data_IF_451385759151
#
_entry.id   IF_451385759151
#
_cell.length_a   1.000
_cell.length_b   1.000
_cell.length_c   1.000
_cell.angle_alpha   90.00
_cell.angle_beta   90.00
_cell.angle_gamma   90.00
#
_symmetry.space_group_name_H-M   'P 1'
#
loop_
_entity.id
_entity.type
_entity.pdbx_description
1 polymer ?
#
# COMPACT_ATOMS: atom_id res chain seq x y z
N UNK A 1 38.90 -5.83 0.23
CA UNK A 1 38.42 -5.69 -0.83
C UNK A 1 37.41 -4.54 -0.89
N UNK A 2 37.60 -3.70 -1.60
CA UNK A 2 36.91 -2.51 -1.84
C UNK A 2 36.11 -3.13 -3.02
N UNK A 3 34.40 -2.16 -2.18
CA UNK A 3 33.47 -2.87 -3.07
C UNK A 3 32.85 -2.50 -4.46
N UNK A 4 32.48 -2.82 -5.82
CA UNK A 4 32.85 -2.28 -7.43
C UNK A 4 31.49 -1.75 -7.22
N UNK A 5 31.60 -0.38 -7.76
CA UNK A 5 31.03 0.64 -8.21
C UNK A 5 29.91 0.40 -8.39
N UNK A 6 29.55 -0.72 -9.23
CA UNK A 6 28.49 -0.73 -9.84
C UNK A 6 27.31 -1.73 -8.83
N UNK A 7 27.85 -1.96 -7.57
CA UNK A 7 27.34 -3.10 -6.76
C UNK A 7 26.76 -1.93 -5.76
N UNK A 8 25.59 -1.51 -5.52
CA UNK A 8 25.10 -0.35 -4.69
C UNK A 8 24.86 -1.23 -3.23
N UNK A 9 24.24 -2.55 -3.52
CA UNK A 9 23.39 -3.03 -2.04
C UNK A 9 23.92 -4.79 -1.88
N UNK A 10 24.30 -5.13 -0.41
CA UNK A 10 24.52 -6.16 -0.86
C UNK A 10 24.32 -6.40 0.70
N UNK A 11 23.20 -7.39 1.53
CA UNK A 11 22.92 -7.24 2.67
C UNK A 11 22.05 -8.66 2.78
N UNK A 12 22.05 -8.54 4.17
CA UNK A 12 21.53 -9.92 4.81
C UNK A 12 20.91 -9.01 5.96
N UNK A 13 19.29 -9.14 6.00
CA UNK A 13 18.71 -8.96 7.68
C UNK A 13 17.95 -10.26 8.24
N UNK A 14 17.91 -10.22 9.28
CA UNK A 14 17.48 -10.88 10.29
C UNK A 14 16.91 -10.63 11.02
N UNK A 15 15.48 -10.90 11.27
CA UNK A 15 14.47 -9.97 12.31
C UNK A 15 13.58 -11.90 13.33
N UNK A 16 13.67 -11.33 14.27
CA UNK A 16 12.40 -11.75 14.83
C UNK A 16 11.42 -11.04 15.68
N UNK A 17 10.21 -11.54 15.33
CA UNK A 17 9.04 -10.27 15.89
C UNK A 17 8.46 -11.64 16.74
N UNK A 18 7.52 -11.05 17.89
CA UNK A 18 6.72 -11.34 18.44
C UNK A 18 4.98 -10.54 17.95
N UNK A 19 3.78 -11.71 17.44
CA UNK A 19 2.71 -10.96 17.13
C UNK A 19 1.29 -11.26 17.95
N UNK A 20 0.94 -10.76 18.69
CA UNK A 20 -0.19 -11.30 19.51
C UNK A 20 -1.01 -11.48 18.70
N UNK A 21 -2.01 -11.11 17.62
CA UNK A 21 -2.88 -11.11 16.73
C UNK A 21 -2.32 -11.36 15.15
N UNK A 22 -2.12 -12.27 14.96
CA UNK A 22 -1.41 -12.47 13.44
C UNK A 22 -3.08 -12.42 12.32
N UNK A 23 -3.96 -12.59 13.00
CA UNK A 23 -5.20 -12.70 11.75
C UNK A 23 -5.59 -11.14 12.04
N UNK A 24 -5.42 -9.80 12.59
CA UNK A 24 -6.03 -8.72 13.16
C UNK A 24 -7.62 -9.04 13.70
N UNK A 25 -7.74 -10.45 14.22
CA UNK A 25 -9.18 -10.72 14.55
C UNK A 25 -9.70 -10.19 16.02
N UNK A 26 -11.16 -9.22 15.69
CA UNK A 26 -11.41 -9.39 17.31
C UNK A 26 -12.14 -10.23 17.61
N UNK A 27 -12.03 -11.89 17.65
CA UNK A 27 -12.73 -12.71 18.04
C UNK A 27 -11.77 -13.54 19.11
N UNK A 28 -12.27 -13.33 20.49
CA UNK A 28 -11.33 -13.73 21.45
C UNK A 28 -10.72 -15.40 20.96
N UNK A 29 -9.48 -16.11 21.53
CA UNK A 29 -8.61 -16.83 21.24
C UNK A 29 -9.18 -18.20 21.84
N UNK A 30 -10.30 -18.21 22.62
CA UNK A 30 -11.10 -18.94 23.10
C UNK A 30 -12.43 -19.70 21.61
N UNK A 31 -12.72 -18.58 20.71
CA UNK A 31 -13.65 -18.75 20.22
C UNK A 31 -13.21 -19.65 19.02
N UNK A 32 -14.59 -20.97 18.94
CA UNK A 32 -14.27 -21.45 17.79
C UNK A 32 -14.45 -20.68 16.60
N UNK A 33 -13.39 -21.00 15.76
CA UNK A 33 -13.51 -20.89 14.15
C UNK A 33 -15.18 -20.97 14.00
N UNK A 34 -16.04 -19.84 13.36
CA UNK A 34 -17.36 -19.56 13.25
C UNK A 34 -17.59 -19.77 11.94
N UNK A 35 -18.04 -20.26 11.22
CA UNK A 35 -18.67 -19.98 9.80
C UNK A 35 -20.08 -19.05 10.25
N UNK A 36 -20.30 -17.76 9.68
CA UNK A 36 -21.63 -16.88 10.19
C UNK A 36 -22.47 -17.39 8.62
N UNK A 37 -23.44 -18.28 9.41
CA UNK A 37 -24.14 -18.30 7.82
C UNK A 37 -24.25 -19.90 7.55
N UNK A 38 -25.04 -20.69 7.06
CA UNK A 38 -25.13 -21.84 6.58
C UNK A 38 -24.15 -22.31 5.60
N UNK A 39 -22.56 -23.18 5.86
CA UNK A 39 -21.65 -23.62 4.96
C UNK A 39 -21.74 -23.38 3.35
N UNK A 40 -23.00 -23.32 2.46
CA UNK A 40 -22.89 -22.85 1.74
C UNK A 40 -23.33 -21.07 1.18
N UNK A 41 -23.29 -20.62 1.96
CA UNK A 41 -23.44 -19.28 1.68
C UNK A 41 -22.58 -18.20 1.66
N UNK A 42 -21.13 -18.53 1.36
CA UNK A 42 -20.27 -17.90 1.15
C UNK A 42 -20.01 -16.98 2.38
N UNK A 43 -19.97 -17.62 3.03
CA UNK A 43 -19.65 -16.93 4.80
C UNK A 43 -17.93 -17.15 4.90
N UNK A 44 -17.51 -15.73 5.16
CA UNK A 44 -16.23 -15.78 5.74
C UNK A 44 -15.81 -16.67 6.80
N UNK A 45 -14.92 -17.34 6.86
CA UNK A 45 -14.21 -17.62 8.22
C UNK A 45 -13.39 -16.49 9.13
N UNK A 46 -14.80 -16.30 10.70
CA UNK A 46 -13.61 -15.87 10.90
C UNK A 46 -13.00 -16.24 11.88
N UNK A 47 -11.29 -16.08 11.97
CA UNK A 47 -10.43 -16.38 12.23
C UNK A 47 -10.21 -16.05 13.86
N UNK A 48 -9.88 -17.01 14.52
CA UNK A 48 -10.00 -16.14 15.80
C UNK A 48 -8.54 -15.38 16.42
N UNK A 49 -8.18 -14.80 17.26
CA UNK A 49 -6.97 -14.56 17.99
C UNK A 49 -6.04 -15.58 17.96
N UNK A 50 -4.95 -15.57 17.25
CA UNK A 50 -3.28 -16.48 17.20
C UNK A 50 -2.22 -15.68 17.66
N UNK A 51 -1.66 -15.79 18.57
CA UNK A 51 -0.30 -14.97 18.96
C UNK A 51 0.77 -16.07 18.19
N UNK A 52 2.07 -15.26 17.53
CA UNK A 52 3.09 -16.18 16.80
C UNK A 52 4.61 -15.74 17.26
N UNK A 53 5.41 -16.53 17.39
CA UNK A 53 6.73 -15.93 16.97
C UNK A 53 6.94 -15.63 15.23
N UNK A 54 7.76 -14.83 14.86
CA UNK A 54 7.94 -14.76 13.65
C UNK A 54 9.34 -14.47 13.31
N UNK A 55 10.07 -15.54 12.46
CA UNK A 55 11.38 -15.02 12.09
C UNK A 55 11.02 -14.86 10.20
N UNK A 56 11.81 -14.18 10.29
CA UNK A 56 12.68 -13.30 8.96
C UNK A 56 13.82 -12.74 8.48
N UNK A 57 13.94 -13.53 7.30
CA UNK A 57 15.03 -13.54 6.56
C UNK A 57 15.06 -12.90 5.21
N UNK A 58 16.07 -11.71 5.21
CA UNK A 58 15.82 -10.70 4.07
C UNK A 58 17.01 -10.27 3.36
N UNK A 59 17.61 -11.16 2.37
CA UNK A 59 19.05 -11.10 2.03
C UNK A 59 18.73 -9.51 0.92
N UNK A 60 19.91 -9.04 0.32
CA UNK A 60 19.37 -7.98 -0.60
C UNK A 60 20.24 -7.67 -1.46
N UNK A 61 20.51 -7.74 -2.68
CA UNK A 61 21.23 -7.45 -3.56
C UNK A 61 20.77 -5.93 -4.44
N UNK A 62 21.33 -5.25 -4.94
CA UNK A 62 21.56 -3.95 -5.49
C UNK A 62 22.14 -3.78 -6.11
N UNK A 63 22.00 -3.36 -8.13
CA UNK A 63 23.08 -3.10 -9.10
C UNK A 63 22.78 -1.71 -9.35
N UNK A 64 24.07 -0.79 -9.96
CA UNK A 64 23.75 -0.11 -10.65
C UNK A 64 24.49 -0.67 -11.91
N UNK A 65 23.53 -0.41 -13.40
CA UNK A 65 24.34 -0.57 -14.57
C UNK A 65 25.20 0.91 -15.26
N UNK A 66 24.70 2.03 -14.38
CA UNK A 66 25.21 2.92 -15.30
C UNK A 66 26.84 3.09 -15.26
N UNK A 67 27.71 2.85 -14.29
CA UNK A 67 29.08 2.46 -14.66
C UNK A 67 29.28 1.71 -15.35
N UNK A 68 28.92 0.77 -15.69
CA UNK A 68 29.64 -0.44 -16.94
C UNK A 68 28.87 0.01 -17.90
N UNK A 69 28.09 0.38 -17.91
CA UNK A 69 27.97 1.22 -19.87
C UNK A 69 28.85 2.45 -20.28
N UNK A 70 29.45 2.28 -19.65
CA UNK A 70 30.66 3.51 -19.94
C UNK A 70 30.00 4.87 -19.87
N UNK A 71 30.93 5.95 -20.30
CA UNK A 71 30.86 7.41 -19.89
C UNK A 71 29.34 7.59 -20.49
N UNK A 72 27.81 7.48 -20.18
CA UNK A 72 27.07 7.98 -20.71
C UNK A 72 26.46 9.44 -20.21
N UNK A 73 26.58 10.33 -21.44
CA UNK A 73 26.38 11.39 -20.67
C UNK A 73 24.36 12.12 -20.58
N UNK A 74 23.29 10.80 -20.99
CA UNK A 74 22.40 11.20 -21.00
C UNK A 74 21.96 10.53 -19.64
N UNK A 75 22.56 8.80 -19.49
CA UNK A 75 22.53 7.97 -18.59
C UNK A 75 22.62 8.39 -16.95
N UNK A 76 21.97 8.64 -16.08
CA UNK A 76 22.60 8.84 -14.42
C UNK A 76 22.18 7.87 -13.80
N UNK A 77 21.74 6.77 -13.72
CA UNK A 77 21.32 5.82 -13.16
C UNK A 77 20.96 4.67 -13.53
N UNK A 78 20.86 3.66 -13.70
CA UNK A 78 19.96 2.32 -14.02
C UNK A 78 20.04 1.28 -12.79
N UNK A 79 19.43 1.06 -12.17
CA UNK A 79 19.25 0.40 -11.02
C UNK A 79 18.39 -0.69 -11.04
N UNK A 80 19.09 -1.63 -10.50
CA UNK A 80 18.18 -3.42 -10.28
C UNK A 80 18.25 -3.75 -8.93
N UNK A 81 17.28 -4.12 -7.89
CA UNK A 81 17.71 -4.19 -7.02
C UNK A 81 16.52 -5.52 -6.60
N UNK A 82 16.83 -6.53 -6.02
CA UNK A 82 16.42 -7.58 -5.44
C UNK A 82 16.28 -8.41 -4.25
N UNK A 83 15.03 -7.62 -2.74
CA UNK A 83 15.38 -8.30 -2.06
C UNK A 83 14.00 -9.15 -1.25
N UNK A 84 14.00 -10.45 -1.69
CA UNK A 84 12.89 -11.33 -0.90
C UNK A 84 13.22 -11.31 0.55
N UNK A 85 12.06 -11.96 0.93
CA UNK A 85 11.70 -11.84 2.42
C UNK A 85 10.90 -13.34 2.46
N UNK A 86 11.85 -14.10 3.81
CA UNK A 86 11.26 -15.52 4.11
C UNK A 86 10.81 -14.99 5.71
N UNK A 87 9.53 -15.91 5.14
CA UNK A 87 8.81 -15.11 6.58
C UNK A 87 8.25 -17.04 7.05
N UNK A 88 8.12 -16.94 8.33
CA UNK A 88 7.93 -18.21 9.18
C UNK A 88 7.62 -18.04 10.58
N UNK A 89 6.27 -18.29 10.25
CA UNK A 89 5.71 -18.42 11.52
C UNK A 89 5.08 -19.70 12.15
N UNK A 90 5.64 -19.56 13.12
CA UNK A 90 5.59 -20.86 14.82
C UNK A 90 4.50 -21.04 14.96
N UNK A 91 3.53 -20.55 15.08
CA UNK A 91 1.88 -21.20 15.57
C UNK A 91 0.82 -20.62 14.64
N UNK A 92 1.33 -20.39 13.70
CA UNK A 92 0.16 -20.12 12.41
C UNK A 92 0.76 -20.48 11.20
N UNK A 93 1.07 -21.85 11.05
CA UNK A 93 2.38 -22.37 9.44
C UNK A 93 1.14 -21.96 8.57
N UNK A 94 -0.16 -21.69 8.19
CA UNK A 94 -0.48 -21.06 7.03
C UNK A 94 0.05 -19.74 6.65
N UNK A 95 0.58 -18.87 7.28
CA UNK A 95 0.88 -17.73 7.12
C UNK A 95 2.09 -17.39 6.70
N UNK A 96 2.84 -18.59 6.88
CA UNK A 96 4.36 -18.90 5.89
C UNK A 96 4.23 -18.19 4.95
N UNK A 97 4.82 -17.56 4.52
CA UNK A 97 4.95 -16.92 3.00
C UNK A 97 6.43 -16.43 2.30
N UNK A 98 6.85 -16.12 1.43
CA UNK A 98 7.53 -15.55 0.94
C UNK A 98 7.80 -14.67 -0.44
N UNK A 99 8.19 -13.34 0.53
CA UNK A 99 8.14 -12.18 -0.72
C UNK A 99 9.24 -11.72 -1.47
N UNK A 100 8.77 -12.09 -2.95
CA UNK A 100 10.49 -11.57 -3.88
C UNK A 100 9.91 -9.92 -4.30
N UNK A 101 10.49 -8.90 -3.75
CA UNK A 101 10.27 -7.70 -4.44
C UNK A 101 11.77 -7.83 -5.15
N UNK A 102 11.30 -7.01 -6.09
CA UNK A 102 12.01 -6.34 -7.59
C UNK A 102 12.23 -5.10 -7.58
N UNK A 103 13.11 -4.02 -7.70
CA UNK A 103 12.72 -2.48 -8.23
C UNK A 103 13.83 -2.62 -9.12
N UNK A 104 13.66 -1.53 -10.10
CA UNK A 104 14.16 -1.40 -10.95
C UNK A 104 13.93 0.10 -11.26
N UNK A 105 14.68 1.06 -11.52
CA UNK A 105 14.70 2.54 -11.66
C UNK A 105 15.79 2.96 -12.81
N UNK A 106 15.04 4.04 -13.55
CA UNK A 106 16.30 4.99 -14.52
C UNK A 106 15.85 6.26 -14.12
N UNK A 107 17.36 7.09 -14.61
CA UNK A 107 17.10 8.10 -14.27
C UNK A 107 18.39 9.08 -15.73
N UNK A 108 17.70 9.95 -16.08
CA UNK A 108 18.80 10.73 -16.76
C UNK A 108 18.00 11.89 -17.15
N UNK A 109 19.53 12.99 -17.58
CA UNK A 109 19.13 14.19 -17.86
C UNK A 109 20.21 14.32 -19.65
N UNK A 110 19.33 15.12 -20.32
CA UNK A 110 19.48 15.81 -21.83
C UNK A 110 19.50 17.48 -22.23
N UNK A 111 20.43 17.56 -21.09
CA UNK A 111 20.07 19.55 -21.71
C UNK A 111 19.15 19.46 -20.31
N UNK A 112 18.27 20.34 -20.95
CA UNK A 112 16.68 20.71 -20.27
C UNK A 112 16.02 19.65 -20.27
N UNK A 113 15.89 18.27 -20.62
CA UNK A 113 15.23 16.93 -20.66
C UNK A 113 15.66 16.57 -19.77
N UNK A 114 14.83 16.02 -18.42
CA UNK A 114 15.11 15.04 -17.57
C UNK A 114 13.86 13.82 -17.56
N UNK A 115 14.70 12.77 -17.40
CA UNK A 115 13.58 11.62 -16.94
C UNK A 115 13.59 10.60 -15.73
N UNK A 116 12.21 9.94 -15.21
CA UNK A 116 12.81 9.22 -14.27
C UNK A 116 11.80 8.28 -14.21
N UNK A 117 12.15 6.55 -14.32
CA UNK A 117 11.23 5.50 -14.54
C UNK A 117 11.75 4.79 -13.18
N UNK A 118 10.44 4.04 -12.93
CA UNK A 118 10.59 3.43 -11.45
C UNK A 118 9.51 2.24 -12.08
N UNK A 119 9.68 1.38 -10.84
CA UNK A 119 9.05 -0.48 -11.33
C UNK A 119 9.12 -0.82 -9.87
N UNK A 120 8.61 -0.80 -9.20
CA UNK A 120 8.34 -2.53 -8.07
C UNK A 120 7.62 -3.32 -8.67
N UNK A 121 7.86 -4.30 -9.12
CA UNK A 121 7.35 -5.30 -8.77
C UNK A 121 7.66 -6.29 -7.45
N UNK A 122 6.41 -6.99 -7.21
CA UNK A 122 6.31 -7.85 -5.93
C UNK A 122 5.68 -8.71 -5.87
N UNK A 123 5.66 -10.21 -5.88
CA UNK A 123 5.67 -11.55 -6.12
C UNK A 123 5.49 -11.88 -4.77
N UNK A 124 4.38 -12.10 -4.20
CA UNK A 124 4.20 -12.84 -2.33
C UNK A 124 3.70 -14.20 -2.52
N UNK A 125 4.37 -15.10 -2.55
CA UNK A 125 3.82 -16.71 -2.44
C UNK A 125 3.55 -16.72 -1.02
N UNK A 126 2.27 -16.78 -0.89
CA UNK A 126 2.25 -16.45 0.49
C UNK A 126 0.69 -17.31 1.18
N UNK A 127 -0.23 -16.38 2.33
CA UNK A 127 -1.33 -17.05 3.07
C UNK A 127 -2.40 -16.97 1.92
N UNK A 128 -3.61 -17.72 2.24
CA UNK A 128 -4.87 -18.55 1.93
C UNK A 128 -5.56 -17.06 2.61
N UNK A 129 -5.34 -16.99 4.07
CA UNK A 129 -6.18 -16.44 5.34
C UNK A 129 -6.04 -15.07 5.29
N UNK A 130 -4.35 -14.76 5.50
CA UNK A 130 -3.58 -13.35 6.10
C UNK A 130 -4.96 -12.08 5.68
N UNK A 131 -5.03 -10.88 6.54
CA UNK A 131 -5.92 -9.99 5.41
C UNK A 131 -5.36 -9.52 4.80
N UNK A 132 -6.07 -8.65 3.99
CA UNK A 132 -5.54 -7.71 2.73
C UNK A 132 -5.96 -6.45 3.45
N UNK A 133 -4.85 -6.12 4.02
CA UNK A 133 -5.10 -4.40 4.22
C UNK A 133 -3.98 -4.23 2.96
N UNK A 134 -4.43 -2.61 2.84
CA UNK A 134 -3.84 -2.24 1.24
C UNK A 134 -1.82 -2.00 2.58
N UNK A 135 -1.18 -2.64 2.15
CA UNK A 135 -0.25 -2.18 2.89
C UNK A 135 0.20 -1.23 1.89
N UNK A 136 0.29 0.19 2.43
CA UNK A 136 1.13 1.01 1.46
C UNK A 136 2.54 1.02 1.78
N UNK A 137 3.19 0.30 0.53
CA UNK A 137 5.00 0.32 0.29
C UNK A 137 5.53 1.59 1.30
N UNK A 138 4.67 2.75 1.25
CA UNK A 138 5.10 3.88 1.34
C UNK A 138 5.39 3.90 3.08
N UNK A 139 4.58 3.66 4.15
CA UNK A 139 5.16 3.87 4.98
C UNK A 139 6.20 2.99 5.73
N UNK A 140 6.70 4.21 6.70
CA UNK A 140 8.16 3.93 6.91
C UNK A 140 8.15 2.95 8.38
N UNK A 141 7.20 2.51 8.71
CA UNK A 141 7.15 1.44 9.84
C UNK A 141 6.71 0.74 9.31
N UNK A 142 5.45 0.14 8.50
CA UNK A 142 5.37 -1.36 8.69
C UNK A 142 6.03 -1.99 7.01
N UNK A 143 6.63 -3.03 7.39
CA UNK A 143 7.07 -3.58 6.01
C UNK A 143 6.09 -4.10 5.45
N UNK A 144 6.03 -4.05 3.84
CA UNK A 144 4.26 -4.74 3.51
C UNK A 144 4.59 -6.29 3.99
N UNK A 145 5.77 -7.19 4.45
CA UNK A 145 5.71 -8.44 4.56
C UNK A 145 4.53 -8.52 6.03
N UNK A 146 4.43 -7.96 6.30
CA UNK A 146 3.73 -7.78 7.86
C UNK A 146 2.79 -7.84 7.86
N UNK A 147 1.99 -7.30 6.83
CA UNK A 147 0.23 -6.73 6.62
C UNK A 147 -0.25 -7.62 5.15
N UNK A 148 0.30 -7.40 4.11
CA UNK A 148 0.19 -8.47 3.02
C UNK A 148 0.29 -9.53 2.51
N UNK A 149 -0.19 -10.63 3.40
CA UNK A 149 0.34 -11.76 3.10
C UNK A 149 -0.32 -12.77 2.72
N UNK A 150 -1.38 -12.38 1.45
CA UNK A 150 -2.05 -12.80 0.75
C UNK A 150 -1.57 -12.96 -0.77
N UNK A 151 -1.18 -14.28 -1.14
CA UNK A 151 -0.71 -14.93 -2.42
C UNK A 151 -1.41 -14.06 -3.49
N UNK A 152 0.04 -13.13 -4.39
CA UNK A 152 0.18 -11.90 -5.54
C UNK A 152 0.64 -11.72 -5.87
N UNK A 153 0.24 -11.15 -7.19
CA UNK A 153 1.30 -10.15 -8.14
C UNK A 153 1.15 -9.03 -7.79
N UNK A 154 2.10 -7.81 -7.63
CA UNK A 154 1.81 -6.47 -6.86
C UNK A 154 2.54 -5.71 -8.06
N UNK A 155 2.37 -5.17 -9.19
CA UNK A 155 3.26 -3.87 -10.24
C UNK A 155 3.08 -2.64 -10.32
N UNK A 156 3.86 -1.84 -9.55
CA UNK A 156 3.61 -0.35 -9.50
C UNK A 156 4.78 0.56 -10.17
N UNK A 157 4.31 0.55 -11.30
CA UNK A 157 5.28 1.14 -12.43
C UNK A 157 4.94 2.56 -12.61
N UNK A 158 5.84 3.76 -12.85
CA UNK A 158 5.80 5.08 -13.20
C UNK A 158 6.86 5.76 -14.06
N UNK A 159 6.87 6.52 -14.37
CA UNK A 159 7.79 7.03 -15.91
C UNK A 159 7.22 8.66 -16.01
N UNK A 160 8.30 9.17 -15.64
CA UNK A 160 8.03 11.23 -15.67
C UNK A 160 9.35 11.31 -16.79
N UNK A 161 8.68 12.22 -17.64
CA UNK A 161 9.76 13.05 -18.11
C UNK A 161 9.60 14.91 -17.85
N UNK A 162 10.45 15.59 -17.69
CA UNK A 162 10.64 16.97 -17.30
C UNK A 162 10.96 17.46 -18.38
N UNK A 163 10.54 18.51 -19.04
CA UNK A 163 11.08 19.76 -19.65
C UNK A 163 11.41 20.87 -19.09
N UNK A 164 12.25 21.19 -18.46
CA UNK A 164 13.03 22.16 -17.58
C UNK A 164 13.53 23.68 -18.03
N UNK A 165 12.75 24.55 -17.59
CA UNK A 165 12.91 26.37 -18.54
C UNK A 165 13.07 27.12 -17.08
N UNK A 166 13.68 27.88 -17.63
CA UNK A 166 14.39 29.16 -16.28
C UNK A 166 12.70 29.21 -15.83
N UNK A 167 11.86 29.57 -15.57
CA UNK A 167 10.59 29.56 -15.09
C UNK A 167 9.65 28.91 -15.11
N UNK A 168 9.29 27.65 -16.14
CA UNK A 168 8.10 26.97 -15.97
C UNK A 168 8.94 25.35 -16.07
N UNK A 169 8.31 24.74 -16.24
CA UNK A 169 8.57 23.23 -16.90
C UNK A 169 7.50 22.55 -17.39
N UNK A 170 7.61 21.53 -18.42
CA UNK A 170 6.43 20.47 -18.63
C UNK A 170 6.55 19.16 -18.33
N UNK A 171 5.84 18.32 -17.57
CA UNK A 171 6.31 17.03 -17.21
C UNK A 171 4.77 16.08 -17.54
N UNK A 172 4.96 15.57 -18.73
CA UNK A 172 4.26 14.30 -18.83
C UNK A 172 4.54 13.24 -18.12
N UNK A 173 3.50 12.41 -17.51
CA UNK A 173 3.88 11.23 -16.68
C UNK A 173 2.87 10.10 -16.97
N UNK A 174 2.62 8.77 -16.99
CA UNK A 174 1.99 7.94 -16.93
C UNK A 174 2.35 6.83 -15.28
N UNK A 175 1.62 6.41 -15.09
CA UNK A 175 1.39 4.99 -14.06
C UNK A 175 0.41 4.23 -14.17
N UNK A 176 0.93 2.74 -13.75
CA UNK A 176 0.29 1.79 -13.55
C UNK A 176 0.62 1.11 -12.53
N UNK A 177 -0.93 0.47 -11.60
CA UNK A 177 -0.69 0.01 -9.95
C UNK A 177 -1.49 -1.58 -10.55
N UNK A 178 -1.01 -2.55 -10.21
CA UNK A 178 -1.53 -3.84 -10.58
C UNK A 178 -1.65 -4.65 -9.34
N UNK A 179 -2.94 -4.83 -8.97
CA UNK A 179 -2.87 -6.17 -8.11
C UNK A 179 -3.32 -7.59 -8.37
N UNK A 180 -2.74 -8.32 -9.02
CA UNK A 180 -3.17 -9.68 -9.16
C UNK A 180 -3.05 -10.89 -7.98
N UNK A 181 -4.55 -11.11 -7.60
CA UNK A 181 -4.87 -12.02 -6.45
C UNK A 181 -4.73 -13.62 -6.60
N UNK A 182 -4.69 -14.27 -6.46
CA UNK A 182 -4.42 -15.96 -6.85
C UNK A 182 -5.55 -16.57 -5.96
N UNK A 183 -6.31 -15.78 -5.43
CA UNK A 183 -7.56 -16.34 -4.77
C UNK A 183 -8.80 -17.03 -5.12
N UNK A 184 -8.85 -16.82 -6.24
CA UNK A 184 -9.76 -17.33 -7.09
C UNK A 184 -10.02 -18.99 -7.19
N UNK A 185 -8.69 -19.26 -7.10
CA UNK A 185 -8.97 -21.11 -6.83
C UNK A 185 -9.25 -21.31 -5.48
N UNK A 186 -9.80 -20.50 -4.64
CA UNK A 186 -10.25 -20.98 -3.14
C UNK A 186 -11.86 -21.09 -3.63
N UNK A 187 -12.93 -21.88 -3.86
CA UNK A 187 -14.18 -21.97 -4.18
C UNK A 187 -14.68 -22.64 -2.54
N UNK A 188 -14.13 -23.15 -1.60
CA UNK A 188 -14.35 -23.69 -0.11
C UNK A 188 -15.04 -22.36 0.44
N UNK A 189 -16.14 -22.97 0.69
CA UNK A 189 -17.28 -22.32 2.25
C UNK A 189 -15.83 -21.69 3.19
N UNK A 190 -16.25 -20.40 3.45
CA UNK A 190 -15.25 -19.45 4.13
C UNK A 190 -14.33 -18.79 3.81
N UNK A 191 -13.69 -18.80 2.19
CA UNK A 191 -13.16 -18.31 1.97
C UNK A 191 -13.09 -16.84 1.03
N UNK A 192 -13.30 -15.85 1.93
CA UNK A 192 -13.51 -14.51 1.09
C UNK A 192 -12.63 -14.72 -0.57
N UNK A 193 -13.02 -14.66 -1.22
CA UNK A 193 -12.25 -14.26 -2.88
C UNK A 193 -12.06 -13.02 -2.77
N UNK A 194 -10.83 -12.28 -2.85
CA UNK A 194 -10.43 -11.76 -3.48
C UNK A 194 -9.94 -11.13 -5.19
N UNK A 195 -10.64 -10.23 -5.52
CA UNK A 195 -10.29 -10.05 -7.12
C UNK A 195 -9.29 -9.25 -7.20
N UNK A 196 -8.44 -9.95 -8.59
CA UNK A 196 -7.78 -8.99 -9.16
C UNK A 196 -7.87 -7.53 -9.57
N UNK A 197 -7.18 -5.96 -9.55
CA UNK A 197 -8.23 -5.03 -9.96
C UNK A 197 -6.57 -4.58 -10.15
N UNK A 198 -6.38 -3.30 -11.33
CA UNK A 198 -5.63 -2.30 -11.40
C UNK A 198 -5.98 -0.98 -11.75
N UNK A 199 -5.01 0.41 -11.90
CA UNK A 199 -5.37 1.37 -12.34
C UNK A 199 -4.07 1.95 -13.00
N UNK A 200 -4.36 2.36 -13.99
CA UNK A 200 -3.45 2.67 -15.29
C UNK A 200 -3.53 4.56 -15.57
N UNK A 201 -2.57 5.00 -15.55
CA UNK A 201 -3.37 6.60 -15.93
C UNK A 201 -1.89 7.46 -16.69
N UNK A 202 -2.34 8.40 -17.45
CA UNK A 202 -1.41 9.22 -17.82
C UNK A 202 -1.66 10.91 -17.84
N UNK A 203 -1.20 11.77 -18.04
CA UNK A 203 -1.27 13.10 -17.92
C UNK A 203 0.10 13.80 -18.23
N UNK A 204 0.12 15.39 -18.04
CA UNK A 204 0.59 16.35 -18.48
C UNK A 204 0.37 17.44 -16.69
N UNK A 205 1.73 17.44 -16.43
CA UNK A 205 2.05 19.15 -15.52
C UNK A 205 2.16 19.92 -15.86
N UNK A 206 2.00 20.54 -15.74
CA UNK A 206 2.46 22.55 -15.91
C UNK A 206 2.85 22.75 -14.38
N UNK A 207 4.48 23.36 -14.32
CA UNK A 207 4.56 24.11 -13.23
C UNK A 207 5.25 25.30 -13.50
N UNK A 208 5.22 26.55 -13.05
CA UNK A 208 5.81 27.84 -12.28
C UNK A 208 6.16 27.76 -11.26
N UNK A 209 7.83 27.91 -11.32
CA UNK A 209 8.26 28.32 -10.68
C UNK A 209 8.50 29.55 -10.01
N UNK A 210 8.40 29.87 -8.74
CA UNK A 210 7.96 31.07 -7.84
C UNK A 210 9.50 31.29 -7.44
N UNK A 211 10.17 30.28 -6.98
CA UNK A 211 11.44 30.18 -6.33
C UNK A 211 12.54 29.02 -7.38
N UNK A 212 13.38 29.24 -7.35
CA UNK A 212 14.56 28.17 -8.22
C UNK A 212 14.16 26.34 -8.10
N UNK A 213 13.90 26.70 -6.44
CA UNK A 213 13.58 25.20 -6.20
C UNK A 213 11.97 25.23 -5.52
N UNK A 214 11.49 25.86 -5.45
CA UNK A 214 10.08 25.87 -5.26
C UNK A 214 9.09 26.38 -6.67
N UNK A 215 8.22 25.46 -6.79
CA UNK A 215 6.99 25.81 -8.03
C UNK A 215 5.05 25.59 -7.47
N UNK A 216 4.84 26.17 -8.25
CA UNK A 216 3.09 25.82 -8.38
C UNK A 216 3.27 24.87 -9.40
N UNK A 217 2.02 24.00 -9.75
CA UNK A 217 1.44 23.29 -10.21
C UNK A 217 0.66 23.31 -10.75
N UNK A 218 0.05 23.01 -11.52
CA UNK A 218 -1.62 22.92 -12.79
C UNK A 218 -1.29 21.30 -13.63
N UNK A 219 -2.24 20.33 -13.21
CA UNK A 219 -1.94 19.01 -13.67
C UNK A 219 -3.42 18.64 -14.41
N UNK A 220 -3.34 18.07 -15.57
CA UNK A 220 -4.40 17.10 -15.65
C UNK A 220 -4.42 15.46 -16.04
N UNK A 221 -5.14 14.28 -15.22
CA UNK A 221 -4.67 13.26 -15.76
C UNK A 221 -5.89 12.18 -16.53
N UNK A 222 -5.94 11.40 -17.10
CA UNK A 222 -6.31 10.62 -17.70
C UNK A 222 -6.21 9.23 -17.32
N UNK A 223 -7.29 8.65 -16.68
CA UNK A 223 -6.94 6.85 -16.39
C UNK A 223 -8.37 6.09 -16.01
N UNK A 224 -8.03 4.73 -16.30
CA UNK A 224 -9.10 3.93 -16.00
C UNK A 224 -7.98 2.64 -14.95
N UNK A 225 -9.64 2.48 -14.27
CA UNK A 225 -9.87 1.56 -13.39
C UNK A 225 -10.53 0.31 -13.64
N UNK A 226 -10.43 -0.92 -13.46
CA UNK A 226 -10.79 -2.00 -13.19
C UNK A 226 -10.39 -3.18 -12.25
N UNK A 227 -11.13 -4.39 -12.30
CA UNK A 227 -10.99 -5.10 -11.38
C UNK A 227 -11.81 -6.83 -12.14
N UNK A 228 -11.39 -7.80 -11.64
CA UNK A 228 -11.53 -8.91 -12.30
C UNK A 228 -13.42 -8.88 -11.96
N UNK A 229 -14.03 -9.51 -12.97
CA UNK A 229 -15.21 -10.04 -12.93
C UNK A 229 -15.12 -11.34 -11.32
N UNK A 230 -16.48 -11.06 -10.34
CA UNK A 230 -16.25 -12.20 -9.23
C UNK A 230 -17.13 -13.21 -10.07
N UNK A 231 -17.12 -14.49 -10.22
CA UNK A 231 -17.98 -15.07 -11.06
C UNK A 231 -18.02 -16.47 -9.18
N UNK A 232 -19.23 -16.17 -8.82
CA UNK A 232 -19.72 -17.26 -7.98
C UNK A 232 -19.88 -18.22 -8.86
N UNK A 233 -19.67 -19.10 -8.44
CA UNK A 233 -19.89 -20.83 -8.53
C UNK A 233 -21.40 -21.16 -8.57
N UNK A 234 -21.46 -21.83 -9.48
CA UNK A 234 -23.53 -22.39 -9.79
C UNK A 234 -23.87 -22.85 -8.65
N UNK A 235 -23.75 -22.93 -7.42
CA UNK A 235 -24.33 -23.55 -6.11
C UNK A 235 -24.68 -21.83 -5.85
N UNK A 236 -23.61 -20.59 -6.08
CA UNK A 236 -23.96 -19.75 -5.17
C UNK A 236 -24.65 -18.57 -6.19
N UNK A 237 -24.65 -18.63 -7.52
CA UNK A 237 -25.74 -17.96 -8.41
C UNK A 237 -26.88 -18.28 -8.09
N UNK A 238 -27.67 -19.52 -7.80
CA UNK A 238 -28.67 -19.81 -7.56
C UNK A 238 -29.38 -19.77 -6.67
N UNK A 239 -28.34 -19.07 -4.91
CA UNK A 239 -28.74 -18.48 -4.15
C UNK A 239 -29.13 -17.29 -3.32
N UNK A 240 -28.31 -16.39 -4.60
CA UNK A 240 -28.27 -14.86 -4.40
C UNK A 240 -28.03 -14.13 -6.09
N UNK A 241 -28.96 -14.43 -6.33
CA UNK A 241 -29.23 -13.71 -7.74
C UNK A 241 -28.38 -12.34 -7.81
N UNK A 242 -27.02 -11.71 -7.24
CA UNK A 242 -26.17 -10.94 -7.04
C UNK A 242 -25.56 -11.05 -8.34
N UNK A 243 -25.71 -10.17 -9.22
CA UNK A 243 -24.68 -10.31 -10.36
C UNK A 243 -23.14 -10.14 -9.77
N UNK A 244 -22.41 -10.44 -10.57
CA UNK A 244 -20.88 -10.46 -9.87
C UNK A 244 -20.64 -8.85 -10.03
N UNK A 245 -20.38 -8.19 -8.85
CA UNK A 245 -20.55 -6.59 -9.05
C UNK A 245 -18.95 -6.15 -9.27
N UNK A 246 -18.59 -5.58 -10.52
CA UNK A 246 -17.56 -5.22 -11.10
C UNK A 246 -18.05 -3.86 -11.46
N UNK A 247 -16.72 -2.82 -10.92
CA UNK A 247 -16.76 -1.35 -10.89
C UNK A 247 -16.12 -0.67 -11.97
N UNK A 248 -15.84 -1.19 -13.36
CA UNK A 248 -15.00 -0.44 -14.12
C UNK A 248 -15.46 0.93 -14.49
N UNK A 249 -14.25 2.12 -14.14
CA UNK A 249 -14.43 3.64 -14.62
C UNK A 249 -13.58 3.86 -15.35
N UNK A 250 -13.87 5.19 -15.72
CA UNK A 250 -12.56 6.07 -16.59
C UNK A 250 -12.68 6.78 -15.60
N UNK A 251 -12.17 7.76 -15.16
CA UNK A 251 -11.67 9.35 -14.75
C UNK A 251 -10.79 10.54 -14.95
N UNK A 252 -11.05 11.22 -14.17
CA UNK A 252 -10.31 12.54 -14.89
C UNK A 252 -9.96 13.38 -14.01
N UNK A 253 -8.51 13.78 -13.48
CA UNK A 253 -8.56 14.39 -12.92
C UNK A 253 -8.12 15.93 -13.36
N UNK A 254 -8.21 17.08 -12.44
CA UNK A 254 -7.79 18.42 -12.60
C UNK A 254 -6.98 18.55 -11.48
N UNK A 255 -6.08 19.11 -11.56
CA UNK A 255 -4.93 18.74 -10.31
C UNK A 255 -4.21 19.80 -10.19
N UNK A 256 -4.51 20.52 -8.80
CA UNK A 256 -3.81 21.87 -8.46
C UNK A 256 -2.78 21.45 -7.19
N UNK A 257 -1.44 22.20 -7.22
CA UNK A 257 -0.36 21.68 -6.23
C UNK A 257 1.07 22.41 -6.28
N UNK A 258 1.84 22.50 -5.38
CA UNK A 258 2.93 22.56 -5.24
C UNK A 258 4.17 21.51 -5.07
N UNK A 259 5.40 21.95 -5.63
CA UNK A 259 6.64 20.93 -5.32
C UNK A 259 8.00 21.69 -4.84
N UNK A 260 8.81 21.47 -4.03
CA UNK A 260 10.09 21.71 -3.92
C UNK A 260 10.43 21.89 -2.59
N UNK A 261 11.02 23.27 -2.29
CA UNK A 261 11.94 23.18 -1.12
C UNK A 261 11.52 24.70 -0.77
N UNK A 262 10.38 25.44 -0.74
CA UNK A 262 10.01 26.80 0.16
C UNK A 262 11.19 27.40 0.81
N UNK A 263 11.61 26.37 2.04
CA UNK A 263 12.53 26.81 2.62
C UNK A 263 13.51 26.14 2.90
N UNK A 264 14.74 26.02 3.37
CA UNK A 264 15.60 25.28 3.26
C UNK A 264 15.54 24.04 4.08
N UNK A 265 15.28 24.44 5.15
CA UNK A 265 14.28 23.27 5.65
C UNK A 265 13.46 22.22 5.49
N UNK A 266 12.57 22.80 4.93
CA UNK A 266 11.13 22.00 4.59
C UNK A 266 10.77 21.60 2.64
N UNK A 267 10.81 20.89 2.60
CA UNK A 267 10.37 20.02 1.35
C UNK A 267 9.15 19.75 1.38
N UNK A 268 8.45 19.83 0.41
CA UNK A 268 6.88 19.72 -0.17
C UNK A 268 6.76 19.23 -1.39
N UNK A 269 5.75 18.30 -1.28
CA UNK A 269 4.87 17.77 -2.73
C UNK A 269 3.77 17.91 -2.57
N UNK A 270 2.07 18.65 -2.93
CA UNK A 270 0.91 18.49 -2.57
C UNK A 270 0.64 18.44 -4.39
N UNK A 271 -0.57 17.41 -4.23
CA UNK A 271 -1.49 17.50 -5.28
C UNK A 271 -2.62 17.28 -4.93
N UNK A 272 -3.73 18.22 -5.47
CA UNK A 272 -4.92 18.16 -5.00
C UNK A 272 -6.13 18.47 -6.32
N UNK A 273 -7.14 18.21 -6.28
CA UNK A 273 -8.53 18.67 -7.64
C UNK A 273 -9.41 17.44 -7.52
N UNK A 274 -10.19 18.01 -8.28
CA UNK A 274 -11.43 17.29 -8.54
C UNK A 274 -11.17 15.85 -8.74
N UNK A 275 -11.85 15.14 -8.91
CA UNK A 275 -12.07 13.43 -9.60
C UNK A 275 -13.11 13.10 -10.31
N UNK A 276 -13.38 13.49 -11.72
CA UNK A 276 -14.25 13.21 -12.16
C UNK A 276 -14.71 11.83 -12.53
N UNK A 277 -15.18 10.73 -12.37
CA UNK A 277 -15.78 9.58 -12.54
C UNK A 277 -17.21 9.05 -13.78
N UNK A 278 -16.88 8.52 -14.45
CA UNK A 278 -17.46 7.42 -15.31
C UNK A 278 -17.38 6.07 -14.83
N UNK A 279 -18.74 5.95 -14.37
CA UNK A 279 -18.54 4.00 -14.16
C UNK A 279 -19.46 3.50 -15.89
N UNK A 280 -19.37 2.21 -15.72
CA UNK A 280 -19.62 1.26 -16.68
C UNK A 280 -21.37 1.53 -16.41
N UNK A 281 -22.42 1.52 -17.37
CA UNK A 281 -23.54 0.97 -17.12
C UNK A 281 -24.12 -0.55 -16.54
N UNK A 282 -22.42 -1.17 -16.17
CA UNK A 282 -23.20 -2.70 -15.42
C UNK A 282 -22.61 -2.28 -14.05
N UNK A 283 -22.12 -1.38 -13.29
CA UNK A 283 -21.56 -1.29 -12.33
C UNK A 283 -23.00 -0.78 -11.50
N UNK A 284 -22.97 -1.42 -10.32
CA UNK A 284 -24.39 -1.12 -9.37
C UNK A 284 -23.94 -0.02 -8.24
N UNK A 285 -23.69 1.24 -8.80
CA UNK A 285 -24.12 2.46 -8.15
C UNK A 285 -25.13 3.17 -9.06
N UNK A 286 -25.60 4.12 -7.73
CA UNK A 286 -26.97 5.07 -8.46
C UNK A 286 -26.17 6.09 -9.28
N UNK A 287 -25.38 6.94 -8.73
CA UNK A 287 -24.52 7.45 -9.40
C UNK A 287 -23.72 7.36 -10.74
N UNK A 288 -23.61 7.35 -11.69
CA UNK A 288 -22.86 6.74 -12.47
C UNK A 288 -21.58 7.78 -12.98
N UNK A 289 -21.54 9.04 -12.87
CA UNK A 289 -20.61 9.89 -13.19
C UNK A 289 -20.30 11.12 -11.80
N UNK A 290 -19.63 10.39 -10.61
CA UNK A 290 -19.63 11.56 -9.88
C UNK A 290 -18.48 12.09 -9.50
N UNK A 291 -18.24 13.06 -8.74
CA UNK A 291 -17.39 14.07 -8.56
C UNK A 291 -16.72 13.68 -7.22
N UNK A 292 -15.65 13.43 -7.72
CA UNK A 292 -14.87 13.11 -5.67
C UNK A 292 -13.63 14.15 -5.80
N UNK A 293 -12.68 12.97 -4.98
CA UNK A 293 -11.79 14.33 -4.64
C UNK A 293 -10.26 13.58 -4.62
N UNK A 294 -9.61 13.73 -5.10
CA UNK A 294 -8.21 13.41 -5.50
C UNK A 294 -7.05 13.97 -4.41
N UNK A 295 -6.29 13.69 -3.58
CA UNK A 295 -5.17 14.22 -2.69
C UNK A 295 -3.52 13.45 -3.11
N UNK A 296 -2.84 13.99 -2.99
CA UNK A 296 -1.79 13.37 -2.50
C UNK A 296 -0.58 14.30 -2.23
N UNK A 297 -0.10 14.23 -0.69
CA UNK A 297 1.61 14.61 -0.43
C UNK A 297 2.25 14.60 0.42
N UNK A 298 3.40 14.92 0.31
CA UNK A 298 4.45 15.09 1.63
C UNK A 298 5.02 16.33 1.42
N UNK A 299 5.20 16.48 2.70
CA UNK A 299 5.92 17.72 3.86
C UNK A 299 7.25 16.48 4.23
N UNK A 300 8.28 17.19 4.27
CA UNK A 300 9.56 16.72 5.26
C UNK A 300 9.85 18.09 5.39
N UNK A 301 10.46 18.28 6.68
CA UNK A 301 11.15 19.51 7.67
C UNK A 301 12.21 18.69 8.77
N UNK A 302 13.13 19.19 7.83
CA UNK A 302 14.22 18.50 9.01
C UNK A 302 14.65 20.59 10.00
N UNK A 303 13.73 20.00 10.89
CA UNK A 303 13.54 20.73 12.13
C UNK A 303 15.09 21.03 12.60
N UNK A 304 15.70 20.33 12.55
CA UNK A 304 17.60 20.52 12.89
C UNK A 304 18.60 19.40 12.16
N UNK A 305 19.47 19.65 12.19
CA UNK A 305 20.42 18.72 11.29
C UNK A 305 20.10 17.13 11.74
N UNK A 306 19.51 17.16 13.19
CA UNK A 306 19.29 15.48 13.83
C UNK A 306 17.98 14.68 14.16
N UNK A 307 16.99 15.94 13.76
CA UNK A 307 15.41 15.88 13.59
C UNK A 307 14.97 16.12 12.31
N UNK A 308 14.30 15.06 12.08
CA UNK A 308 13.15 15.41 10.67
C UNK A 308 11.62 14.69 11.26
N UNK A 309 10.95 15.65 10.55
CA UNK A 309 9.41 15.56 10.50
C UNK A 309 8.92 15.24 9.20
N UNK A 310 8.37 14.21 8.77
CA UNK A 310 7.34 13.88 7.50
C UNK A 310 5.96 13.32 7.68
N UNK A 311 5.28 14.03 6.85
CA UNK A 311 3.78 13.99 6.74
C UNK A 311 3.70 13.24 5.89
N UNK A 312 2.95 12.36 5.29
CA UNK A 312 2.23 11.73 3.37
C UNK A 312 0.64 12.10 4.14
N UNK A 313 0.23 12.27 3.19
CA UNK A 313 -1.26 12.50 2.56
C UNK A 313 -1.71 11.54 1.07
N UNK A 314 -2.87 10.45 0.88
CA UNK A 314 -2.79 10.44 0.09
C UNK A 314 -4.68 9.88 0.48
N UNK A 315 -5.49 10.18 -0.99
CA UNK A 315 -7.39 9.88 -0.98
C UNK A 315 -7.45 9.89 -1.97
N UNK A 316 -7.72 8.95 -2.27
CA UNK A 316 -8.47 8.99 -3.59
C UNK A 316 -9.41 7.86 -3.65
N UNK A 317 -10.60 7.93 -4.87
CA UNK A 317 -11.62 6.58 -4.78
C UNK A 317 -10.97 5.43 -5.66
N UNK A 318 -10.78 4.27 -4.78
CA UNK A 318 -10.10 2.89 -5.58
C UNK A 318 -11.49 2.19 -5.52
N UNK A 319 -11.05 0.79 -6.75
CA UNK A 319 -12.16 -0.24 -6.92
C UNK A 319 -11.78 -1.01 -6.01
N UNK A 320 -12.94 -1.80 -5.05
CA UNK A 320 -13.00 -2.94 -4.30
C UNK A 320 -12.34 -4.47 -4.55
N UNK A 321 -11.58 -4.71 -3.56
CA UNK A 321 -11.04 -5.86 -4.01
C UNK A 321 -12.01 -7.03 -3.85
N UNK A 322 -13.02 -6.77 -3.18
CA UNK A 322 -14.22 -7.61 -2.56
C UNK A 322 -15.43 -7.85 -3.51
N UNK A 323 -15.40 -7.45 -5.25
CA UNK A 323 -15.89 -6.90 -5.83
C UNK A 323 -17.23 -6.30 -5.41
N UNK A 324 -17.54 -5.68 -4.70
CA UNK A 324 -18.13 -4.92 -4.34
C UNK A 324 -18.12 -3.56 -4.63
N UNK A 325 -18.83 -2.22 -4.29
CA UNK A 325 -18.57 -0.97 -4.55
C UNK A 325 -17.48 -0.03 -4.29
N UNK A 326 -16.93 0.84 -5.14
CA UNK A 326 -15.53 1.85 -4.73
C UNK A 326 -15.66 2.06 -3.63
N UNK A 327 -14.51 2.22 -2.85
CA UNK A 327 -14.20 3.07 -1.47
C UNK A 327 -13.36 3.90 -1.44
N UNK A 328 -13.23 5.07 -0.86
CA UNK A 328 -12.58 6.36 -0.89
C UNK A 328 -11.46 5.40 0.19
N UNK A 329 -9.78 5.48 -0.17
CA UNK A 329 -8.66 5.29 0.25
C UNK A 329 -7.87 6.56 1.12
N UNK A 330 -8.17 6.30 2.46
CA UNK A 330 -7.32 7.73 2.94
C UNK A 330 -6.13 7.07 4.05
N UNK A 331 -5.02 7.23 3.73
CA UNK A 331 -3.88 7.53 4.30
C UNK A 331 -3.05 8.96 4.91
N UNK A 332 -3.04 8.67 5.50
CA UNK A 332 -2.23 9.90 6.67
C UNK A 332 -1.06 9.29 7.41
N UNK A 333 0.06 9.21 7.14
CA UNK A 333 1.09 9.07 7.90
C UNK A 333 2.43 10.21 8.35
N UNK A 334 2.40 9.67 9.80
CA UNK A 334 3.23 11.06 10.24
C UNK A 334 4.45 10.06 10.78
N UNK A 335 5.70 10.39 10.55
CA UNK A 335 6.52 10.05 10.97
C UNK A 335 8.20 11.15 11.51
N UNK A 336 8.48 10.93 12.83
CA UNK A 336 9.21 11.73 13.48
C UNK A 336 10.90 10.80 13.53
N UNK A 337 11.85 10.93 12.89
CA UNK A 337 13.35 10.31 13.46
C UNK A 337 14.34 11.64 13.68
N UNK A 338 14.90 10.96 14.83
CA UNK A 338 16.14 11.87 15.38
C UNK A 338 17.30 10.81 15.54
N UNK A 339 18.74 11.27 14.91
CA UNK A 339 20.09 10.88 15.47
C UNK A 339 20.53 11.10 16.70
N UNK A 340 20.52 10.48 17.65
CA UNK A 340 20.42 10.59 18.81
C UNK A 340 22.29 11.30 19.26
N UNK A 341 22.31 9.85 18.58
CA UNK A 341 23.98 9.74 18.54
C UNK A 341 24.48 9.70 17.15
N UNK A 342 25.89 9.12 16.89
CA UNK A 342 25.85 9.16 15.72
C UNK A 342 25.58 7.56 15.12
N UNK A 343 25.55 6.72 16.53
CA UNK A 343 25.23 5.32 16.22
C UNK A 343 23.61 5.14 16.40
N UNK A 344 22.85 5.70 17.27
CA UNK A 344 21.82 5.40 17.92
C UNK A 344 20.86 6.42 16.99
N UNK A 345 19.69 5.93 16.89
CA UNK A 345 18.93 6.78 16.01
C UNK A 345 17.53 6.48 16.78
N UNK A 346 16.33 7.18 16.63
CA UNK A 346 15.01 7.03 17.01
C UNK A 346 14.22 6.91 16.28
N UNK A 347 13.22 6.37 15.85
CA UNK A 347 11.79 6.59 15.43
C UNK A 347 10.52 6.35 15.54
N UNK A 348 9.27 7.53 15.50
CA UNK A 348 8.36 7.01 16.07
C UNK A 348 7.19 7.74 14.69
N UNK A 349 6.22 6.72 15.05
CA UNK A 349 4.99 6.76 13.70
C UNK A 349 4.02 7.06 14.12
N UNK A 350 2.76 7.56 13.38
CA UNK A 350 1.47 7.49 13.52
C UNK A 350 1.22 7.12 11.88
N UNK A 351 0.19 6.55 12.12
CA UNK A 351 -0.53 6.29 11.10
C UNK A 351 -2.08 6.21 11.23
N UNK A 352 -2.94 6.84 10.49
CA UNK A 352 -4.52 6.53 10.08
C UNK A 352 -4.67 6.31 8.44
N UNK A 353 -5.67 5.25 8.09
CA UNK A 353 -5.39 4.25 7.34
C UNK A 353 -7.46 4.19 7.63
N UNK A 354 -7.83 4.98 6.28
CA UNK A 354 -9.72 4.89 6.26
C UNK A 354 -9.69 4.59 4.71
N UNK A 355 -10.69 3.18 5.09
CA UNK A 355 -11.49 2.52 4.02
C UNK A 355 -13.12 3.48 4.10
N UNK A 356 -13.13 3.89 3.56
CA UNK A 356 -14.38 4.68 3.80
C UNK A 356 -15.95 4.08 2.16
N UNK A 357 -16.73 3.08 2.44
CA UNK A 357 -17.07 2.48 1.22
C UNK A 357 -18.92 3.53 1.50
N UNK A 358 -18.73 4.64 0.28
CA UNK A 358 -19.71 5.48 0.35
C UNK A 358 -20.91 5.13 0.03
N UNK A 359 -21.88 5.32 0.88
CA UNK A 359 -23.61 5.25 0.99
C UNK A 359 -24.36 5.49 0.06
N UNK A 360 -23.70 7.21 -1.02
CA UNK A 360 -24.30 7.23 -2.30
C UNK A 360 -24.03 6.39 -3.72
N UNK A 361 -23.17 5.69 -3.50
CA UNK A 361 -22.87 4.87 -4.56
C UNK A 361 -23.27 3.52 -4.62
N UNK A 362 -24.21 3.30 -3.60
CA UNK A 362 -24.42 1.65 -3.37
C UNK A 362 -26.34 1.82 -3.92
N UNK A 363 -26.79 1.20 -4.78
CA UNK A 363 -27.66 0.94 -4.96
C UNK A 363 -28.50 0.24 -3.32
N UNK A 364 -29.69 0.58 -3.01
CA UNK A 364 -29.86 0.75 -1.62
C UNK A 364 -30.87 -0.66 -1.26
N UNK A 365 -30.50 -1.64 -2.47
CA UNK A 365 -31.26 -2.25 -2.76
C UNK A 365 -30.20 -3.50 -3.09
N UNK A 366 -29.12 -3.16 -3.12
CA UNK A 366 -28.32 -4.74 -3.78
C UNK A 366 -27.60 -4.92 -1.89
N UNK A 367 -28.20 -6.14 -1.29
CA UNK A 367 -27.35 -6.53 -0.31
C UNK A 367 -26.22 -6.76 -0.69
N UNK A 368 -24.99 -6.88 -0.24
CA UNK A 368 -23.83 -7.19 0.12
C UNK A 368 -24.19 -8.84 0.04
N UNK A 369 -22.95 -9.76 -0.58
CA UNK A 369 -23.20 -11.15 -0.41
C UNK A 369 -22.64 -11.52 1.34
N UNK A 370 -22.56 -10.21 1.92
CA UNK A 370 -22.86 -10.73 3.38
C UNK A 370 -24.02 -10.31 4.83
N UNK A 371 -25.27 -9.61 3.39
CA UNK A 371 -26.19 -8.92 4.07
C UNK A 371 -25.74 -7.52 4.34
N UNK A 372 -24.55 -6.86 4.45
CA UNK A 372 -24.46 -5.12 4.67
C UNK A 372 -25.16 -4.57 3.65
N UNK A 373 -25.94 -4.52 4.16
CA UNK A 373 -26.86 -3.11 3.80
C UNK A 373 -26.30 -1.85 4.41
N UNK A 374 -24.80 -1.58 4.83
CA UNK A 374 -24.90 -0.27 5.11
C UNK A 374 -23.68 0.31 5.06
N UNK A 375 -23.22 1.15 5.11
CA UNK A 375 -22.30 2.30 5.00
C UNK A 375 -20.89 1.27 5.65
N UNK A 376 -20.10 1.11 5.09
CA UNK A 376 -19.08 0.46 5.46
C UNK A 376 -17.68 1.81 5.65
N UNK A 377 -17.38 2.21 6.86
CA UNK A 377 -16.33 2.94 6.97
C UNK A 377 -15.38 2.03 8.30
N UNK A 378 -14.29 1.62 7.56
CA UNK A 378 -13.02 1.17 7.98
C UNK A 378 -11.77 1.59 8.31
N UNK A 379 -11.75 2.40 9.78
CA UNK A 379 -10.49 2.62 10.24
C UNK A 379 -8.86 1.81 11.08
N UNK A 380 -8.06 1.93 10.77
CA UNK A 380 -6.96 1.33 11.28
C UNK A 380 -5.98 2.39 11.95
N UNK A 381 -5.47 2.64 12.84
CA UNK A 381 -4.83 3.40 13.71
C UNK A 381 -3.39 2.53 14.07
N UNK A 382 -2.30 2.87 13.80
CA UNK A 382 -0.90 2.57 14.02
C UNK A 382 -0.56 3.51 14.72
N UNK A 383 0.60 3.12 15.93
CA UNK A 383 1.53 3.66 16.70
C UNK A 383 3.15 2.85 16.73
N UNK A 384 3.73 3.93 16.25
CA UNK A 384 5.00 2.75 16.51
C UNK A 384 6.22 3.50 17.07
N UNK A 385 7.28 2.63 17.98
CA UNK A 385 8.30 3.67 18.15
C UNK A 385 10.01 2.90 17.52
N UNK A 386 10.58 2.73 17.02
CA UNK A 386 11.79 2.07 16.18
C UNK A 386 13.25 2.86 17.36
N UNK A 387 14.09 1.76 17.39
CA UNK A 387 15.73 1.98 17.84
C UNK A 387 16.21 1.30 16.91
N UNK A 388 17.25 2.14 16.43
CA UNK A 388 18.46 1.75 15.37
C UNK A 388 19.61 1.99 16.33
N UNK A 389 20.38 0.97 16.72
CA UNK A 389 21.97 1.03 16.95
C UNK A 389 22.98 0.50 15.87
N UNK A 390 23.69 1.49 15.04
CA UNK A 390 24.76 1.31 13.87
C UNK A 390 25.90 0.79 15.06
N UNK A 391 26.60 -0.52 15.55
CA UNK A 391 27.23 -1.24 15.87
C UNK A 391 28.98 -0.63 15.25
N UNK A 392 29.20 -1.12 13.79
CA UNK A 392 29.82 -0.04 12.66
C UNK A 392 29.26 0.14 11.40
N UNK A 393 30.34 0.03 10.29
CA UNK A 393 29.47 0.37 8.87
C UNK A 393 29.00 -0.79 8.08
N UNK A 394 29.09 -1.95 8.89
CA UNK A 394 28.51 -3.19 8.42
C UNK A 394 27.86 -3.92 9.29
N UNK A 395 27.63 -3.75 10.72
CA UNK A 395 26.34 -3.65 11.24
C UNK A 395 25.46 -3.08 12.27
N UNK A 396 24.31 -3.39 12.34
CA UNK A 396 23.50 -2.71 13.01
C UNK A 396 22.38 -3.33 13.43
N UNK A 397 21.73 -2.81 14.94
CA UNK A 397 20.81 -3.73 15.02
C UNK A 397 19.31 -2.93 15.07
N UNK A 398 18.23 -3.32 15.09
CA UNK A 398 17.02 -2.70 15.38
C UNK A 398 16.35 -2.94 16.43
N UNK A 399 15.01 -2.55 17.47
CA UNK A 399 14.14 -2.94 17.87
C UNK A 399 13.26 -2.14 17.62
N UNK A 400 11.98 -2.43 17.76
CA UNK A 400 10.60 -1.89 17.18
C UNK A 400 9.32 -2.48 18.10
N UNK A 401 8.50 -1.62 18.17
CA UNK A 401 7.23 -2.04 18.68
C UNK A 401 6.00 -0.97 17.62
N UNK A 402 4.82 -2.20 17.13
CA UNK A 402 4.35 -1.36 16.83
C UNK A 402 2.46 -1.53 17.51
N UNK A 403 1.88 -0.69 17.70
CA UNK A 403 0.11 -0.81 18.08
C UNK A 403 -0.71 -0.47 17.03
N UNK A 404 -1.48 -1.35 16.55
CA UNK A 404 -2.24 -1.08 15.67
C UNK A 404 -3.51 -1.47 16.29
N UNK A 405 -5.00 -0.89 15.94
CA UNK A 405 -6.23 -0.93 16.68
C UNK A 405 -7.31 -0.67 14.71
N UNK A 406 -7.97 -1.49 14.95
CA UNK A 406 -9.46 -1.19 13.70
C UNK A 406 -10.30 -0.98 14.77
N UNK A 407 -11.14 0.01 13.86
CA UNK A 407 -12.26 0.38 13.90
C UNK A 407 -13.33 0.33 12.99
N UNK A 408 -14.66 0.08 12.85
CA UNK A 408 -15.37 0.16 11.96
C UNK A 408 -16.53 1.07 13.15
N UNK A 409 -16.50 1.97 12.45
CA UNK A 409 -17.44 3.50 12.73
C UNK A 409 -18.94 2.76 12.79
N UNK A 410 -19.78 2.05 11.94
CA UNK A 410 -21.20 1.44 11.93
C UNK A 410 -21.30 0.58 12.66
N UNK A 411 -20.86 -0.32 13.30
CA UNK A 411 -20.80 -1.32 14.58
C UNK A 411 -20.66 -2.60 13.73
N UNK A 412 -20.54 -3.94 14.34
CA UNK A 412 -20.18 -4.69 14.41
C UNK A 412 -22.33 -5.61 14.14
N UNK A 413 -22.24 -6.09 13.08
CA UNK A 413 -23.73 -6.97 12.70
C UNK A 413 -23.89 -7.40 14.07
N UNK A 414 -25.02 -7.69 15.08
CA UNK A 414 -25.13 -8.62 15.94
C UNK A 414 -24.50 -9.89 16.05
N UNK A 415 -23.98 -10.39 16.66
CA UNK A 415 -23.05 -11.67 16.76
C UNK A 415 -24.42 -12.73 16.60
N UNK A 416 -24.15 -13.59 16.07
CA UNK A 416 -25.40 -14.36 15.03
C UNK A 416 -25.59 -14.09 14.01
N UNK A 417 -25.53 -12.97 13.51
CA UNK A 417 -25.84 -12.33 12.06
C UNK A 417 -25.20 -13.07 10.60
N UNK A 418 -25.86 -13.46 9.82
CA UNK A 418 -25.06 -13.86 8.84
C UNK A 418 -24.42 -12.78 8.11
N UNK A 419 -22.96 -12.84 8.11
CA UNK A 419 -22.22 -12.34 7.37
C UNK A 419 -21.08 -11.14 8.56
N UNK A 420 -21.21 -11.67 10.03
CA UNK A 420 -20.97 -11.12 11.57
C UNK A 420 -19.51 -11.27 11.27
N UNK A 421 -18.70 -10.14 10.88
CA UNK A 421 -17.28 -10.47 10.84
C UNK A 421 -16.90 -9.08 12.00
N UNK A 422 -15.92 -9.40 12.88
CA UNK A 422 -15.24 -8.38 13.88
C UNK A 422 -14.14 -7.28 13.34
N UNK A 423 -14.66 -6.51 12.69
CA UNK A 423 -13.32 -5.65 12.19
C UNK A 423 -12.58 -4.59 12.85
N UNK A 424 -13.04 -4.82 14.60
CA UNK A 424 -12.69 -3.51 15.66
C UNK A 424 -11.31 -5.11 15.88
N UNK A 425 -10.02 -4.83 16.32
CA UNK A 425 -9.39 -5.35 16.57
C UNK A 425 -7.88 -5.02 17.26
N UNK A 426 -7.17 -5.33 18.20
CA UNK A 426 -5.86 -4.86 18.51
C UNK A 426 -5.22 -5.63 18.40
N UNK A 427 -3.87 -5.14 18.05
CA UNK A 427 -2.84 -5.94 17.50
C UNK A 427 -1.38 -5.08 18.08
N UNK A 428 -0.17 -5.84 18.50
CA UNK A 428 0.62 -5.80 19.05
C UNK A 428 1.74 -6.50 18.15
N UNK A 429 2.93 -6.09 17.60
CA UNK A 429 3.98 -6.37 17.13
C UNK A 429 5.36 -5.68 18.06
N UNK A 430 6.10 -6.48 18.57
CA UNK A 430 7.03 -6.31 19.06
C UNK A 430 8.33 -6.89 18.00
N UNK A 431 9.33 -5.77 17.54
CA UNK A 431 10.83 -7.06 16.70
C UNK A 431 11.94 -6.81 17.27
N UNK A 432 12.67 -7.63 16.74
CA UNK A 432 14.04 -7.19 17.51
C UNK A 432 15.33 -7.90 16.10
N UNK A 433 15.78 -6.58 15.39
CA UNK A 433 16.60 -7.40 14.10
C UNK A 433 17.84 -6.85 14.14
N UNK A 434 18.58 -7.90 13.43
CA UNK A 434 20.36 -7.12 12.86
C UNK A 434 20.45 -7.48 11.34
N UNK A 435 21.02 -5.89 10.75
CA UNK A 435 21.23 -6.19 9.46
C UNK A 435 22.93 -6.12 9.38
N UNK A 436 23.12 -7.04 8.62
CA UNK A 436 24.46 -7.03 8.01
C UNK A 436 25.06 -6.37 6.47
N UNK A 437 25.86 -5.76 6.52
CA UNK A 437 25.99 -4.91 5.14
C UNK A 437 27.56 -5.59 4.31
N UNK A 438 27.45 -5.81 3.09
CA UNK A 438 29.08 -6.50 3.18
C UNK A 438 29.71 -5.44 1.78
#
# INVERSE_FOLDING_TARGET
MTKPAWLIDLSVGIKESFDDNVFESGLARSAAPTFPGPPNAGSVLALRDVTSFITTISPKVGVDFAPLLGEQPILQALTLSYAPDFVTYQNADSENHNDHRITATAKGRAGDLSFNASDVFTYINGSKFGPTYPGDLLSAFATAADRERREQNQDRASVSLRYDQEKWFVRPTASLLLYDLSTHQYFAPGYQNYISRYDVNGGLDFGYKVQTNFALTAGYRYGHQNQAEFAFGPAFASAYPIAAAHSPNDYQRVLFGFEGKPLSWLSVSLQIGPDFRSFDSSTPVDNKSPVTYYGEGTLAAAITPKDTITFRYRQWEWVSSTGLVPYFDSIFDLSYSRKVTDALSLSLGARAFGANYNPNNVLAQSPDVLGDRVVRDDWQYTAAVGLQYAFNTHFSANLAYSYDFGVNEQGDLPAGAAGYQPRSFEHQLVSLGGLFKF
#
